data_IF_124771572311
#
_entry.id   IF_124771572311
#
_cell.length_a   1.000
_cell.length_b   1.000
_cell.length_c   1.000
_cell.angle_alpha   90.00
_cell.angle_beta   90.00
_cell.angle_gamma   90.00
#
_symmetry.space_group_name_H-M   'P 1'
#
loop_
_entity.id
_entity.type
_entity.pdbx_description
1 polymer ?
#
# COMPACT_ATOMS: atom_id res chain seq x y z
N UNK A 1 8.86 37.45 46.79
CA UNK A 1 8.37 39.01 45.85
C UNK A 1 9.55 39.91 46.48
N UNK A 2 10.49 40.21 45.68
CA UNK A 2 12.00 41.56 46.09
C UNK A 2 11.26 42.49 46.70
N UNK A 3 11.93 42.57 48.24
CA UNK A 3 11.57 43.69 48.91
C UNK A 3 12.07 44.86 48.37
N UNK A 4 12.55 44.88 47.13
CA UNK A 4 13.22 46.22 46.47
C UNK A 4 11.87 46.72 45.68
N UNK A 5 10.86 46.14 44.89
CA UNK A 5 9.76 46.18 44.76
C UNK A 5 8.83 47.12 45.31
N UNK A 6 8.85 46.57 46.50
CA UNK A 6 8.05 46.66 47.49
C UNK A 6 8.16 48.36 48.32
N UNK A 7 9.22 48.95 48.37
CA UNK A 7 10.10 50.11 48.46
C UNK A 7 9.63 51.21 47.40
N UNK A 8 10.23 50.39 46.13
CA UNK A 8 9.90 51.73 44.66
C UNK A 8 8.17 51.69 45.00
N UNK A 9 6.67 51.18 45.24
CA UNK A 9 5.96 50.95 45.34
C UNK A 9 5.58 52.30 46.45
N UNK A 10 5.82 51.94 47.61
CA UNK A 10 6.01 53.08 48.89
C UNK A 10 6.39 54.24 48.24
N UNK A 11 7.33 54.70 47.90
CA UNK A 11 7.96 55.92 47.43
C UNK A 11 7.10 56.54 46.39
N UNK A 12 6.74 55.74 45.41
CA UNK A 12 5.80 56.12 44.30
C UNK A 12 4.36 56.57 44.56
N UNK A 13 3.58 55.49 45.80
CA UNK A 13 2.36 56.24 45.92
C UNK A 13 2.58 57.38 47.18
N UNK A 14 3.62 57.79 47.80
CA UNK A 14 3.46 59.22 48.77
C UNK A 14 3.76 60.05 47.63
N UNK A 15 4.15 60.32 46.32
CA UNK A 15 4.12 61.62 45.53
C UNK A 15 3.11 62.05 44.60
N UNK A 16 1.80 61.07 44.53
CA UNK A 16 0.42 61.88 43.66
C UNK A 16 0.61 61.15 42.33
N UNK A 17 2.01 60.60 41.87
CA UNK A 17 2.61 60.40 40.53
C UNK A 17 1.98 58.80 40.01
N UNK A 18 0.44 59.09 39.45
CA UNK A 18 -0.53 58.12 38.95
C UNK A 18 -0.24 57.50 38.01
N UNK A 19 0.12 58.68 36.97
CA UNK A 19 1.16 58.47 35.78
C UNK A 19 2.34 57.85 35.66
N UNK A 20 2.63 57.96 36.46
CA UNK A 20 4.45 57.01 36.30
C UNK A 20 3.83 55.83 36.96
N UNK A 21 3.06 55.34 37.47
CA UNK A 21 2.52 54.02 38.51
C UNK A 21 1.65 53.30 36.86
N UNK A 22 1.39 53.73 36.40
CA UNK A 22 0.49 53.19 35.13
C UNK A 22 1.52 53.30 34.05
N UNK A 23 2.42 53.83 33.73
CA UNK A 23 3.86 53.67 33.05
C UNK A 23 4.15 52.61 33.10
N UNK A 24 4.66 52.01 34.72
CA UNK A 24 5.17 50.95 34.90
C UNK A 24 4.92 49.69 34.98
N UNK A 25 3.62 49.71 34.97
CA UNK A 25 2.57 48.41 35.12
C UNK A 25 2.36 48.33 34.00
N UNK A 26 2.01 49.18 32.79
CA UNK A 26 2.22 48.72 31.11
C UNK A 26 3.85 48.17 31.13
N UNK A 27 4.82 48.55 31.22
CA UNK A 27 6.10 48.05 30.90
C UNK A 27 5.86 47.02 31.38
N UNK A 28 5.66 46.87 32.57
CA UNK A 28 5.57 45.01 33.24
C UNK A 28 4.55 44.32 31.96
N UNK A 29 3.45 44.61 32.20
CA UNK A 29 2.92 43.47 31.12
C UNK A 29 3.39 43.36 30.11
N UNK A 30 3.70 44.57 28.73
CA UNK A 30 4.58 44.17 27.79
C UNK A 30 5.85 43.36 28.29
N UNK A 31 6.86 43.61 29.09
CA UNK A 31 7.32 42.48 29.00
C UNK A 31 7.26 41.23 29.28
N UNK A 32 6.34 40.72 30.03
CA UNK A 32 5.33 39.15 30.66
C UNK A 32 5.23 39.03 29.35
N UNK A 33 4.45 39.70 28.78
CA UNK A 33 3.74 39.64 26.71
C UNK A 33 5.02 39.02 25.88
N UNK A 34 6.29 39.60 25.88
CA UNK A 34 7.50 39.33 25.32
C UNK A 34 7.56 38.63 25.54
N UNK A 35 8.09 38.04 27.12
CA UNK A 35 8.37 36.73 27.20
C UNK A 35 7.22 35.42 26.81
N UNK A 36 6.22 35.76 27.02
CA UNK A 36 5.11 34.60 26.70
C UNK A 36 5.31 34.31 25.54
N UNK A 37 5.03 35.64 24.07
CA UNK A 37 5.69 35.38 23.13
C UNK A 37 6.82 34.89 22.57
N UNK A 38 7.96 34.84 23.02
CA UNK A 38 9.69 34.37 22.66
C UNK A 38 9.38 32.90 23.33
N UNK A 39 8.05 32.27 24.26
CA UNK A 39 8.65 30.61 24.99
C UNK A 39 7.12 30.40 23.87
N UNK A 40 6.06 30.96 23.18
CA UNK A 40 5.45 30.54 21.64
C UNK A 40 6.14 30.35 20.62
N UNK A 41 7.33 31.14 20.51
CA UNK A 41 7.84 31.07 19.50
C UNK A 41 8.72 29.94 19.30
N UNK A 42 9.12 29.66 20.51
CA UNK A 42 10.26 28.69 20.56
C UNK A 42 9.84 26.94 20.63
N UNK A 43 8.63 27.23 21.23
CA UNK A 43 8.10 25.74 21.05
C UNK A 43 7.29 25.49 19.73
N UNK A 44 6.71 26.04 19.01
CA UNK A 44 6.47 26.53 17.34
C UNK A 44 7.37 25.99 16.75
N UNK A 45 8.74 26.68 16.83
CA UNK A 45 9.70 26.25 15.55
C UNK A 45 10.44 24.64 16.37
N UNK A 46 10.45 24.33 17.59
CA UNK A 46 10.89 22.44 17.96
C UNK A 46 9.59 21.99 16.77
N UNK A 47 8.34 22.47 17.43
CA UNK A 47 7.44 21.29 16.69
C UNK A 47 7.45 21.09 15.31
N UNK A 48 8.15 22.40 14.43
CA UNK A 48 8.30 22.63 12.88
C UNK A 48 9.40 21.98 12.36
N UNK A 49 10.32 21.76 13.41
CA UNK A 49 11.86 21.13 13.15
C UNK A 49 11.47 19.41 13.17
N UNK A 50 10.82 19.03 14.06
CA UNK A 50 9.96 18.01 14.66
C UNK A 50 9.28 16.93 13.02
N UNK A 51 8.12 18.47 12.71
CA UNK A 51 7.09 18.07 11.90
C UNK A 51 8.34 17.88 10.11
N UNK A 52 8.83 18.77 9.57
CA UNK A 52 10.17 18.63 8.64
C UNK A 52 10.69 17.21 8.93
N UNK A 53 11.69 16.88 10.29
CA UNK A 53 11.48 15.28 10.38
C UNK A 53 10.89 14.36 9.80
N UNK A 54 9.84 14.35 10.74
CA UNK A 54 8.89 13.50 10.42
C UNK A 54 8.24 13.01 8.76
N UNK A 55 7.80 14.10 8.49
CA UNK A 55 7.93 14.41 6.61
C UNK A 55 8.93 13.90 6.07
N UNK A 56 10.34 14.42 6.36
CA UNK A 56 11.65 13.51 5.55
C UNK A 56 11.41 11.99 6.15
N UNK A 57 11.64 11.76 7.07
CA UNK A 57 11.30 9.77 7.32
C UNK A 57 9.74 9.18 6.46
N UNK A 58 8.93 10.08 6.54
CA UNK A 58 7.77 9.30 5.98
C UNK A 58 7.96 8.97 3.82
N UNK A 59 8.73 10.49 3.48
CA UNK A 59 8.83 9.88 2.70
C UNK A 59 10.19 8.88 1.64
N UNK A 60 10.41 8.67 2.54
CA UNK A 60 11.90 8.06 2.59
C UNK A 60 11.39 6.60 2.80
N UNK A 61 10.51 6.37 3.54
CA UNK A 61 9.78 4.99 3.73
C UNK A 61 9.10 5.21 2.34
N UNK A 62 8.12 5.52 2.01
CA UNK A 62 7.01 5.70 0.68
C UNK A 62 7.89 5.36 0.00
N UNK A 63 8.72 6.21 -0.10
CA UNK A 63 10.23 5.93 -1.89
C UNK A 63 11.00 4.27 -1.63
N UNK A 64 10.69 3.65 -0.62
CA UNK A 64 11.83 2.48 -0.37
C UNK A 64 10.68 1.55 -0.43
N UNK A 65 9.74 1.78 -0.16
CA UNK A 65 8.37 0.90 -0.55
C UNK A 65 7.75 0.91 -1.60
N UNK A 66 8.00 2.08 -2.37
CA UNK A 66 7.40 1.82 -3.86
C UNK A 66 8.55 1.19 -5.05
N UNK A 67 10.19 1.13 -4.61
CA UNK A 67 11.18 0.45 -4.89
C UNK A 67 10.94 -0.38 -4.61
N UNK A 68 10.84 -1.51 -3.48
CA UNK A 68 10.13 -2.18 -3.40
C UNK A 68 9.01 -3.22 -4.03
N UNK A 69 8.07 -2.40 -3.90
CA UNK A 69 6.91 -2.69 -4.53
C UNK A 69 7.23 -3.01 -6.67
N UNK A 70 8.22 -2.22 -6.95
CA UNK A 70 8.40 -2.29 -8.24
C UNK A 70 9.40 -3.48 -8.88
N UNK A 71 10.33 -3.55 -7.41
CA UNK A 71 11.64 -4.82 -7.60
C UNK A 71 10.67 -5.92 -7.86
N UNK A 72 9.72 -6.46 -6.85
CA UNK A 72 8.81 -7.99 -7.05
C UNK A 72 7.78 -7.59 -8.06
N UNK A 73 7.31 -6.61 -8.17
CA UNK A 73 6.45 -6.94 -9.76
C UNK A 73 6.81 -7.16 -10.96
N UNK A 74 8.25 -6.90 -11.28
CA UNK A 74 8.91 -7.41 -12.29
C UNK A 74 9.40 -8.63 -12.32
N UNK A 75 9.70 -9.53 -10.95
CA UNK A 75 10.45 -10.29 -10.84
C UNK A 75 9.14 -11.34 -10.88
N UNK A 76 7.78 -11.34 -10.60
CA UNK A 76 6.81 -12.13 -10.50
C UNK A 76 6.27 -12.34 -11.43
N UNK A 77 5.59 -11.29 -12.20
CA UNK A 77 4.91 -11.36 -12.91
C UNK A 77 5.10 -11.77 -14.35
N UNK A 78 6.34 -11.06 -14.55
CA UNK A 78 6.91 -11.49 -16.31
C UNK A 78 7.02 -13.16 -16.36
N UNK A 79 7.66 -13.66 -15.82
CA UNK A 79 7.57 -15.04 -16.19
C UNK A 79 6.79 -16.11 -15.95
N UNK A 80 5.68 -15.59 -15.10
CA UNK A 80 4.55 -16.64 -14.79
C UNK A 80 3.60 -16.29 -15.77
N UNK A 81 3.24 -14.75 -15.91
CA UNK A 81 2.24 -14.08 -16.77
C UNK A 81 2.75 -15.08 -18.30
N UNK A 82 3.47 -15.04 -19.68
CA UNK A 82 4.38 -16.28 -20.04
C UNK A 82 4.05 -17.59 -19.86
N UNK A 83 3.87 -17.98 -18.65
CA UNK A 83 3.77 -19.71 -18.17
C UNK A 83 2.21 -19.69 -18.48
N UNK A 84 1.05 -18.41 -17.79
CA UNK A 84 0.01 -18.62 -17.64
C UNK A 84 -0.60 -18.61 -18.83
N UNK A 85 -0.19 -17.68 -20.01
CA UNK A 85 -0.88 -17.47 -21.56
C UNK A 85 -0.48 -18.75 -22.01
N UNK A 86 0.48 -19.33 -21.95
CA UNK A 86 1.16 -20.84 -22.69
C UNK A 86 0.19 -21.78 -22.52
N UNK A 87 0.15 -21.59 -20.85
CA UNK A 87 -1.01 -23.19 -19.98
C UNK A 87 -2.15 -22.69 -20.71
N UNK A 88 -3.43 -21.54 -20.58
CA UNK A 88 -3.84 -21.04 -21.01
C UNK A 88 -4.83 -21.84 -22.42
N UNK A 89 -3.67 -21.08 -23.25
CA UNK A 89 -3.41 -21.51 -24.93
C UNK A 89 -3.60 -22.79 -24.91
N UNK A 90 -2.80 -23.59 -24.11
CA UNK A 90 -2.77 -25.48 -24.43
C UNK A 90 -4.25 -25.63 -23.82
N UNK A 91 -4.87 -25.76 -22.89
CA UNK A 91 -6.12 -26.11 -22.54
C UNK A 91 -7.17 -25.72 -23.54
N UNK A 92 -7.32 -24.63 -23.88
CA UNK A 92 -7.92 -24.17 -25.19
C UNK A 92 -7.62 -24.98 -26.59
N UNK A 93 -6.50 -24.85 -26.68
CA UNK A 93 -6.47 -25.41 -28.02
C UNK A 93 -6.74 -27.42 -27.82
N UNK A 94 -6.81 -27.42 -26.63
CA UNK A 94 -7.12 -29.23 -25.87
C UNK A 94 -8.69 -29.28 -26.33
N UNK A 95 -9.25 -28.27 -25.51
CA UNK A 95 -10.34 -28.35 -25.70
C UNK A 95 -11.28 -28.26 -27.15
N UNK A 96 -10.87 -27.27 -28.12
CA UNK A 96 -10.83 -26.66 -29.37
C UNK A 96 -10.74 -28.28 -30.09
N UNK A 97 -10.32 -29.55 -30.07
CA UNK A 97 -9.78 -30.74 -30.08
C UNK A 97 -8.82 -30.45 -31.49
N UNK A 98 -7.85 -28.98 -31.42
CA UNK A 98 -6.67 -28.72 -32.04
C UNK A 98 -5.57 -29.65 -31.99
N UNK A 99 -5.63 -30.56 -30.74
CA UNK A 99 -4.43 -31.25 -30.54
C UNK A 99 -5.03 -32.47 -29.38
N UNK A 100 -4.12 -33.44 -29.60
CA UNK A 100 -4.83 -34.76 -28.95
C UNK A 100 -3.85 -35.60 -28.61
N UNK A 101 -2.62 -35.47 -29.24
CA UNK A 101 -1.62 -36.45 -28.80
C UNK A 101 -0.49 -35.88 -27.88
N UNK A 102 -0.14 -35.85 -26.69
CA UNK A 102 0.73 -35.17 -25.78
C UNK A 102 1.14 -35.97 -24.65
N UNK A 103 2.47 -35.64 -24.12
CA UNK A 103 2.74 -36.90 -22.47
C UNK A 103 1.65 -35.88 -21.57
N UNK A 104 0.60 -36.89 -21.23
CA UNK A 104 -0.30 -36.44 -19.89
C UNK A 104 -0.01 -35.59 -18.99
N UNK A 105 1.47 -36.07 -18.55
CA UNK A 105 1.92 -35.30 -17.21
C UNK A 105 2.70 -33.62 -17.52
N UNK A 106 3.07 -33.52 -18.84
CA UNK A 106 3.79 -32.40 -19.23
C UNK A 106 2.47 -31.68 -19.65
N UNK A 107 1.54 -32.30 -20.51
CA UNK A 107 0.34 -31.31 -20.62
C UNK A 107 -0.41 -30.57 -19.00
N UNK A 108 -0.81 -31.59 -18.03
CA UNK A 108 -1.47 -31.09 -16.75
C UNK A 108 -0.23 -30.38 -16.06
N UNK A 109 0.70 -30.33 -16.02
CA UNK A 109 1.86 -29.48 -16.03
C UNK A 109 1.29 -28.63 -16.36
N UNK A 110 1.47 -28.36 -17.86
CA UNK A 110 1.26 -26.62 -18.77
C UNK A 110 0.01 -25.84 -17.75
N UNK A 111 -1.23 -26.93 -18.04
CA UNK A 111 -2.58 -26.31 -18.01
C UNK A 111 -2.53 -25.95 -16.44
N UNK A 112 -2.07 -26.65 -15.61
CA UNK A 112 -2.17 -25.82 -14.39
C UNK A 112 -1.49 -24.55 -14.00
N UNK A 113 -0.07 -24.61 -14.93
CA UNK A 113 0.31 -23.03 -14.56
C UNK A 113 -0.90 -21.67 -15.02
N UNK A 114 -1.87 -22.05 -16.20
CA UNK A 114 -2.65 -21.20 -16.05
C UNK A 114 -3.50 -20.42 -14.69
N UNK A 115 -3.27 -21.31 -13.96
CA UNK A 115 -3.61 -21.12 -12.63
C UNK A 115 -3.20 -20.15 -11.42
N UNK A 116 -1.76 -20.09 -12.34
CA UNK A 116 -0.55 -18.67 -11.38
C UNK A 116 -1.43 -17.18 -11.68
N UNK A 117 -1.15 -16.49 -10.52
CA UNK A 117 -1.43 -15.23 -10.27
C UNK A 117 -3.09 -14.76 -10.62
N UNK A 118 -3.85 -16.09 -10.80
CA UNK A 118 -5.27 -16.08 -10.81
C UNK A 118 -6.07 -15.30 -9.86
N UNK A 119 -5.50 -14.77 -8.53
CA UNK A 119 -6.02 -14.07 -7.64
C UNK A 119 -5.57 -12.98 -7.87
N UNK A 120 -4.90 -12.20 -8.61
CA UNK A 120 -3.89 -11.02 -8.84
C UNK A 120 -3.28 -10.72 -7.27
N UNK A 121 -2.15 -11.47 -7.00
CA UNK A 121 -1.42 -11.24 -6.28
C UNK A 121 -0.74 -9.70 -6.01
N UNK A 122 -1.09 -9.04 -5.51
CA UNK A 122 -1.09 -7.58 -5.37
C UNK A 122 0.01 -7.56 -3.86
N UNK A 123 1.26 -8.50 -3.79
CA UNK A 123 1.90 -7.37 -2.87
C UNK A 123 2.70 -6.38 -2.74
N UNK A 124 1.84 -5.00 -3.06
CA UNK A 124 1.74 -3.74 -2.76
C UNK A 124 1.74 -3.73 -1.43
N UNK A 125 3.00 -3.55 -1.05
CA UNK A 125 3.08 -2.65 0.41
C UNK A 125 2.41 -1.51 0.38
N UNK A 126 1.23 -0.95 1.46
CA UNK A 126 0.66 0.53 1.34
C UNK A 126 0.98 0.79 2.63
N UNK A 127 1.74 0.04 3.63
CA UNK A 127 1.55 0.40 5.48
C UNK A 127 1.89 1.80 5.25
N UNK A 128 3.22 2.53 4.84
CA UNK A 128 3.36 3.73 5.44
C UNK A 128 2.47 4.72 5.13
N UNK A 129 1.54 4.23 4.06
CA UNK A 129 0.65 5.57 3.75
C UNK A 129 -0.72 4.69 4.22
N UNK A 130 -1.14 4.31 4.92
CA UNK A 130 -2.47 3.47 6.17
C UNK A 130 -1.56 3.96 7.31
N UNK A 131 -0.33 4.34 7.83
CA UNK A 131 0.17 4.71 8.72
C UNK A 131 -0.55 6.22 9.05
N UNK A 132 0.52 6.94 7.82
CA UNK A 132 -0.05 8.02 7.64
C UNK A 132 -1.47 8.64 7.54
N UNK A 133 -2.10 7.73 7.01
CA UNK A 133 -3.67 8.23 7.49
C UNK A 133 -4.26 7.92 8.28
N UNK A 134 -4.28 6.52 8.69
CA UNK A 134 -4.55 6.66 10.46
C UNK A 134 -3.90 7.06 11.10
N UNK A 135 -2.75 7.79 11.57
CA UNK A 135 -2.72 8.55 12.58
C UNK A 135 -2.43 10.20 11.84
N UNK A 136 -3.38 10.59 11.61
CA UNK A 136 -3.59 11.53 11.06
C UNK A 136 -2.25 12.43 10.51
N UNK A 137 -1.38 12.04 10.30
CA UNK A 137 0.21 12.35 9.93
C UNK A 137 0.23 12.96 8.44
N UNK A 138 -0.82 12.19 7.62
CA UNK A 138 -0.61 12.91 6.35
C UNK A 138 -0.30 14.37 5.74
N UNK A 139 -0.92 15.59 7.30
CA UNK A 139 -1.29 16.50 6.80
C UNK A 139 0.44 17.13 6.93
N UNK A 140 1.35 16.13 7.59
CA UNK A 140 2.50 17.18 7.64
C UNK A 140 3.39 16.96 6.39
N UNK A 141 3.05 16.45 5.33
CA UNK A 141 3.88 16.38 3.96
C UNK A 141 3.63 18.13 3.50
N UNK A 142 4.19 18.97 3.05
CA UNK A 142 4.22 20.34 3.22
C UNK A 142 3.78 20.69 2.18
N UNK A 143 4.75 19.18 0.81
CA UNK A 143 3.92 19.91 -0.62
C UNK A 143 2.74 19.37 -1.13
N UNK A 144 1.84 20.16 -1.22
CA UNK A 144 0.39 19.45 -1.74
C UNK A 144 0.61 19.12 -3.25
N UNK A 145 1.27 19.51 -3.85
CA UNK A 145 1.72 18.72 -5.30
C UNK A 145 1.84 16.72 -4.93
N UNK A 146 2.92 16.83 -4.52
CA UNK A 146 3.91 15.86 -3.79
C UNK A 146 2.82 15.03 -2.89
N UNK A 147 1.92 15.50 -2.52
CA UNK A 147 0.85 15.07 -1.45
C UNK A 147 -0.18 14.73 -2.11
N UNK A 148 -0.63 15.61 -3.05
CA UNK A 148 -1.89 14.84 -4.00
C UNK A 148 -1.50 13.70 -5.15
N UNK A 149 -0.28 13.84 -5.55
CA UNK A 149 0.27 12.38 -6.73
C UNK A 149 0.55 11.21 -5.86
N UNK A 150 0.77 11.29 -4.57
CA UNK A 150 0.89 9.97 -3.59
C UNK A 150 -0.44 9.65 -3.12
N UNK A 151 -1.76 10.55 -2.91
CA UNK A 151 -2.82 9.99 -2.97
C UNK A 151 -3.56 9.33 -3.86
N UNK A 152 -3.26 10.15 -5.37
CA UNK A 152 -3.55 9.18 -6.60
C UNK A 152 -3.40 7.60 -6.91
N UNK A 153 -1.50 7.52 -6.37
CA UNK A 153 -1.13 6.73 -6.72
C UNK A 153 -1.97 5.32 -5.54
N UNK A 154 -1.81 5.99 -4.19
CA UNK A 154 -2.35 4.72 -3.41
C UNK A 154 -4.43 4.61 -4.14
N UNK A 155 -4.75 5.83 -3.86
CA UNK A 155 -6.16 5.35 -4.75
C UNK A 155 -6.22 4.20 -5.77
N UNK A 156 -5.39 4.66 -7.11
CA UNK A 156 -5.39 3.77 -7.84
C UNK A 156 -5.11 2.53 -7.71
N UNK A 157 -4.15 2.05 -6.41
CA UNK A 157 -3.45 0.60 -6.19
C UNK A 157 -4.88 -0.03 -5.62
N UNK A 158 -5.59 0.76 -4.48
CA UNK A 158 -6.87 0.32 -4.00
C UNK A 158 -8.23 0.12 -4.81
N UNK A 159 -8.24 0.85 -6.04
CA UNK A 159 -9.17 0.85 -7.14
C UNK A 159 -9.10 -0.27 -8.15
N UNK A 160 -7.15 -0.64 -8.66
CA UNK A 160 -7.03 -2.04 -8.92
C UNK A 160 -7.57 -2.76 -8.36
N UNK A 161 -6.77 -3.30 -6.69
CA UNK A 161 -7.20 -4.42 -5.89
C UNK A 161 -8.55 -4.82 -5.99
N UNK A 162 -9.35 -3.91 -5.84
CA UNK A 162 -10.88 -4.18 -5.50
C UNK A 162 -11.77 -4.74 -7.53
N UNK A 163 -10.97 -4.13 -7.99
CA UNK A 163 -11.42 -4.94 -9.76
C UNK A 163 -10.94 -5.79 -9.52
N UNK A 164 -9.52 -6.37 -9.41
CA UNK A 164 -9.06 -7.79 -9.25
C UNK A 164 -9.52 -8.83 -8.80
N UNK A 165 -10.05 -8.37 -7.03
CA UNK A 165 -10.68 -9.01 -6.72
C UNK A 165 -12.24 -9.36 -7.36
N UNK A 166 -12.57 -8.67 -8.72
CA UNK A 166 -13.95 -8.92 -8.33
C UNK A 166 -14.13 -9.58 -10.03
N UNK A 167 -12.38 -9.81 -10.48
CA UNK A 167 -12.37 -10.61 -12.03
C UNK A 167 -11.67 -11.71 -11.95
N UNK A 168 -11.98 -12.55 -11.06
CA UNK A 168 -11.82 -13.85 -11.19
C UNK A 168 -12.14 -14.65 -11.90
N UNK A 169 -11.85 -16.01 -12.69
CA UNK A 169 -13.04 -16.48 -13.67
C UNK A 169 -13.31 -17.86 -12.45
N UNK A 170 -12.18 -18.55 -12.04
CA UNK A 170 -12.90 -19.66 -11.16
C UNK A 170 -11.42 -20.87 -11.51
N UNK A 171 -10.87 -20.26 -12.92
CA UNK A 171 -10.20 -21.56 -13.16
C UNK A 171 -9.19 -21.85 -11.73
N UNK A 172 -8.33 -21.38 -11.67
CA UNK A 172 -7.23 -21.59 -10.86
C UNK A 172 -8.22 -22.67 -9.34
N UNK A 173 -9.04 -21.88 -8.97
CA UNK A 173 -10.09 -23.00 -8.08
C UNK A 173 -10.51 -24.42 -8.48
N UNK A 174 -10.48 -24.37 -9.76
CA UNK A 174 -10.98 -25.41 -10.19
C UNK A 174 -9.61 -26.42 -10.57
N UNK A 175 -8.58 -25.39 -11.14
CA UNK A 175 -7.26 -26.85 -11.18
C UNK A 175 -6.89 -27.44 -9.50
N UNK A 176 -6.98 -26.45 -8.67
CA UNK A 176 -6.76 -26.77 -7.21
C UNK A 176 -7.45 -27.74 -6.53
N UNK A 177 -8.57 -27.55 -7.04
CA UNK A 177 -9.87 -28.58 -6.87
C UNK A 177 -9.53 -29.92 -6.91
N UNK A 178 -8.51 -30.00 -8.77
CA UNK A 178 -8.70 -31.52 -8.91
C UNK A 178 -7.08 -31.81 -9.11
N UNK A 179 -6.32 -30.98 -8.98
CA UNK A 179 -5.14 -31.43 -8.78
C UNK A 179 -4.22 -32.08 -7.59
N UNK A 180 -4.03 -33.10 -7.46
CA UNK A 180 -3.47 -33.75 -6.31
C UNK A 180 -1.72 -32.85 -5.86
N UNK A 181 -1.87 -32.28 -4.33
CA UNK A 181 -0.79 -31.85 -4.09
C UNK A 181 0.41 -32.88 -3.30
N UNK A 182 1.32 -32.78 -3.98
CA UNK A 182 2.25 -33.47 -3.27
C UNK A 182 3.29 -32.36 -2.70
N UNK A 183 4.05 -32.66 -2.17
CA UNK A 183 5.06 -31.21 -1.44
C UNK A 183 6.41 -31.14 -1.50
N UNK A 184 6.62 -33.34 -1.63
CA UNK A 184 8.29 -33.57 -1.80
C UNK A 184 8.30 -33.52 -3.78
N UNK A 185 7.59 -33.69 -4.25
CA UNK A 185 7.43 -33.40 -5.97
C UNK A 185 6.29 -32.43 -6.12
N UNK A 186 6.43 -31.60 -6.56
CA UNK A 186 4.97 -30.51 -7.03
C UNK A 186 4.48 -30.82 -8.41
N UNK A 187 5.29 -31.27 -9.06
CA UNK A 187 5.35 -31.63 -10.48
C UNK A 187 4.96 -33.36 -11.03
N UNK A 188 5.07 -33.80 -9.82
CA UNK A 188 4.18 -35.38 -10.15
C UNK A 188 2.85 -35.01 -10.21
N UNK A 189 2.21 -36.30 -10.58
CA UNK A 189 1.01 -36.72 -10.30
C UNK A 189 0.73 -37.92 -11.06
N UNK A 190 0.63 -38.99 -9.85
CA UNK A 190 0.13 -39.85 -10.14
C UNK A 190 -0.66 -40.59 -11.59
N UNK A 191 -0.59 -41.61 -12.06
CA UNK A 191 -1.60 -41.95 -13.10
C UNK A 191 -2.88 -42.42 -12.85
N UNK A 192 -3.36 -42.54 -11.89
CA UNK A 192 -4.54 -42.58 -11.22
C UNK A 192 -5.27 -41.07 -11.12
N UNK A 193 -4.62 -39.73 -10.59
CA UNK A 193 -5.27 -38.68 -11.14
C UNK A 193 -4.78 -38.10 -12.06
N UNK A 194 -3.85 -38.25 -12.94
CA UNK A 194 -4.29 -37.95 -13.98
C UNK A 194 -5.24 -38.34 -15.00
N UNK A 195 -5.78 -39.18 -15.17
CA UNK A 195 -6.63 -39.86 -15.50
C UNK A 195 -7.96 -38.88 -14.78
N UNK A 196 -8.36 -39.05 -13.75
CA UNK A 196 -9.24 -37.91 -13.04
C UNK A 196 -9.56 -36.35 -13.37
N UNK A 197 -7.93 -36.31 -13.66
CA UNK A 197 -8.16 -34.37 -13.74
C UNK A 197 -8.17 -34.26 -15.42
N UNK A 198 -7.71 -35.71 -16.32
CA UNK A 198 -8.60 -35.49 -17.76
C UNK A 198 -9.99 -35.72 -17.93
N UNK A 199 -10.42 -36.26 -16.93
CA UNK A 199 -11.92 -36.34 -17.01
C UNK A 199 -12.65 -35.16 -16.51
N UNK A 200 -11.74 -34.19 -15.92
CA UNK A 200 -12.72 -33.12 -15.18
C UNK A 200 -12.19 -31.99 -16.08
N UNK A 201 -11.16 -31.87 -17.41
CA UNK A 201 -10.78 -30.77 -17.91
C UNK A 201 -11.58 -30.96 -19.29
N UNK A 202 -12.09 -31.94 -19.98
CA UNK A 202 -13.15 -32.27 -20.90
C UNK A 202 -14.53 -31.71 -20.43
N UNK A 203 -14.79 -31.25 -19.08
CA UNK A 203 -15.98 -30.17 -19.13
C UNK A 203 -16.09 -29.76 -19.36
N UNK A 204 -17.65 -28.76 -19.96
CA UNK A 204 -18.23 -27.76 -20.47
C UNK A 204 -17.67 -26.82 -19.51
N UNK A 205 -17.78 -26.90 -17.89
CA UNK A 205 -17.48 -25.91 -17.06
C UNK A 205 -15.95 -25.45 -17.29
N UNK A 206 -14.91 -26.62 -17.49
CA UNK A 206 -13.55 -26.27 -17.84
C UNK A 206 -13.31 -25.50 -19.09
N UNK A 207 -13.79 -25.50 -19.86
CA UNK A 207 -13.83 -24.66 -20.93
C UNK A 207 -14.36 -23.36 -21.15
N UNK A 208 -15.26 -22.72 -20.13
CA UNK A 208 -16.00 -21.75 -19.79
C UNK A 208 -14.88 -20.92 -19.23
N UNK A 209 -13.88 -21.77 -18.08
CA UNK A 209 -13.37 -21.18 -17.20
C UNK A 209 -12.21 -20.79 -17.52
N UNK A 210 -12.32 -21.34 -19.03
CA UNK A 210 -10.45 -20.82 -19.84
C UNK A 210 -10.37 -19.86 -20.62
N UNK A 211 -11.97 -19.94 -21.38
CA UNK A 211 -12.26 -18.85 -22.14
C UNK A 211 -12.22 -17.57 -21.66
N UNK A 212 -13.08 -17.33 -19.71
CA UNK A 212 -13.11 -16.47 -19.28
C UNK A 212 -11.82 -16.12 -18.61
N UNK A 213 -10.79 -17.32 -18.10
CA UNK A 213 -9.25 -16.58 -18.02
C UNK A 213 -8.84 -15.91 -18.28
N UNK A 214 -8.98 -16.57 -20.04
CA UNK A 214 -7.54 -15.66 -21.43
C UNK A 214 -8.66 -14.30 -21.36
N UNK A 215 -9.40 -14.51 -21.06
CA UNK A 215 -10.54 -12.75 -21.59
C UNK A 215 -9.68 -12.15 -20.63
N UNK A 216 -9.85 -12.08 -19.16
CA UNK A 216 -9.64 -11.22 -17.91
C UNK A 216 -7.67 -11.10 -17.92
N UNK A 217 -7.02 -11.93 -18.80
CA UNK A 217 -5.53 -12.01 -19.28
C UNK A 217 -5.54 -11.15 -19.88
N UNK A 218 -6.37 -11.28 -20.96
CA UNK A 218 -6.03 -9.71 -22.35
C UNK A 218 -5.95 -8.39 -21.70
N UNK A 219 -6.87 -8.30 -20.51
CA UNK A 219 -7.00 -6.59 -19.78
C UNK A 219 -5.81 -5.93 -19.02
N UNK A 220 -5.11 -7.20 -18.57
CA UNK A 220 -3.82 -7.01 -18.22
C UNK A 220 -2.75 -6.39 -18.64
#
# INVERSE_FOLDING_TARGET
>A
MIKFFRHIRQKILAENKFSKYLLYAIGEIVLVVIGILIALFINSWDQDRINKKNEYKYLDNIKKELQGNNGFSNYFLKDNYFRKIEGLTLAKNYCEQKIQDQDTLVFLNKVSYGAVISTGITFLSTKTYDELVNTGNFQLITNDSLKNEVKKYYWSIEAAIVDINNKTSGYAKFINDVRPFDFYNPTYISAYHQKEMMIALNSVEFRKLVDLELTLANYI
#
